data_IF_232525790785
#
_entry.id   IF_232525790785
#
_cell.length_a   1.000
_cell.length_b   1.000
_cell.length_c   1.000
_cell.angle_alpha   90.00
_cell.angle_beta   90.00
_cell.angle_gamma   90.00
#
_symmetry.space_group_name_H-M   'P 1'
#
loop_
_entity.id
_entity.type
_entity.pdbx_description
1 polymer ?
#
# COMPACT_ATOMS: atom_id res chain seq x y z
N UNK A 1 23.38 -1.47 3.81
CA UNK A 1 22.53 -1.56 4.62
C UNK A 1 22.13 -3.16 5.12
N UNK A 2 22.71 -4.07 4.44
CA UNK A 2 22.39 -5.32 4.40
C UNK A 2 23.22 -6.02 5.36
N UNK A 3 24.79 -5.51 5.21
CA UNK A 3 25.85 -6.20 6.44
C UNK A 3 25.35 -5.53 7.65
N UNK A 4 25.04 -4.01 8.03
CA UNK A 4 24.94 -3.51 9.35
C UNK A 4 23.82 -4.02 9.91
N UNK A 5 22.82 -5.08 9.61
CA UNK A 5 22.05 -5.24 10.02
C UNK A 5 22.14 -7.08 10.47
N UNK A 6 23.01 -7.95 9.54
CA UNK A 6 23.64 -8.79 10.22
C UNK A 6 24.51 -8.78 11.03
N UNK A 7 25.88 -7.97 11.25
CA UNK A 7 26.45 -7.40 12.38
C UNK A 7 25.31 -6.98 13.60
N UNK A 8 24.50 -6.68 13.77
CA UNK A 8 23.57 -6.62 14.89
C UNK A 8 22.46 -7.52 15.38
N UNK A 9 22.42 -8.51 14.40
CA UNK A 9 21.47 -9.42 14.54
C UNK A 9 22.73 -10.71 15.58
N UNK A 10 24.14 -10.42 15.37
CA UNK A 10 24.56 -11.20 15.80
C UNK A 10 25.03 -11.35 17.44
N UNK A 11 24.77 -12.40 18.02
CA UNK A 11 25.32 -12.50 19.43
C UNK A 11 26.02 -11.91 20.43
N UNK A 12 26.63 -11.35 21.54
CA UNK A 12 27.19 -11.17 22.03
C UNK A 12 28.66 -11.39 22.14
N UNK A 13 28.74 -13.12 21.66
CA UNK A 13 29.16 -14.15 22.03
C UNK A 13 30.62 -14.05 20.56
N UNK A 14 30.15 -13.49 19.50
CA UNK A 14 30.55 -13.31 18.32
C UNK A 14 31.03 -12.62 17.82
N UNK A 15 32.72 -12.83 17.56
CA UNK A 15 33.73 -11.47 17.47
C UNK A 15 33.39 -9.98 16.35
N UNK A 16 32.43 -10.41 15.32
CA UNK A 16 32.18 -9.15 14.50
C UNK A 16 30.76 -8.10 15.08
N UNK A 17 29.74 -8.87 16.10
CA UNK A 17 28.89 -8.04 17.01
C UNK A 17 29.11 -6.39 17.07
N UNK A 18 27.96 -6.08 16.71
CA UNK A 18 27.93 -4.87 17.44
C UNK A 18 26.58 -4.43 18.14
N UNK A 19 27.14 -3.63 19.63
CA UNK A 19 26.07 -3.77 20.85
C UNK A 19 25.27 -2.18 20.37
N UNK A 20 25.93 -1.24 19.50
CA UNK A 20 25.43 0.62 19.31
C UNK A 20 25.14 0.44 17.85
N UNK A 21 24.09 0.98 17.91
CA UNK A 21 23.52 1.50 16.55
C UNK A 21 23.19 3.06 16.95
N UNK A 22 23.49 3.48 16.30
CA UNK A 22 22.86 5.06 15.93
C UNK A 22 22.08 5.48 14.25
N UNK A 23 21.49 5.70 14.66
CA UNK A 23 20.56 5.71 13.23
C UNK A 23 19.25 6.93 13.65
N UNK A 24 19.01 7.58 12.22
CA UNK A 24 17.84 8.38 12.25
C UNK A 24 16.97 7.37 12.12
N UNK A 25 15.35 8.22 11.43
CA UNK A 25 14.43 7.35 11.06
C UNK A 25 13.97 6.35 10.57
N UNK A 26 15.39 5.92 9.48
CA UNK A 26 15.65 4.55 8.57
C UNK A 26 15.67 3.44 9.87
N UNK A 27 15.59 3.35 10.88
CA UNK A 27 15.41 2.43 11.84
C UNK A 27 14.02 2.03 12.00
N UNK A 28 12.59 2.96 11.63
CA UNK A 28 11.37 3.01 11.98
C UNK A 28 10.77 1.66 10.53
N UNK A 29 11.91 1.78 9.33
CA UNK A 29 11.58 1.09 7.93
C UNK A 29 12.49 0.04 8.53
N UNK A 30 11.72 -1.51 8.60
CA UNK A 30 12.64 -2.35 7.52
C UNK A 30 13.71 -3.33 8.49
N UNK A 31 13.89 -2.94 9.37
CA UNK A 31 14.89 -3.64 10.08
C UNK A 31 14.42 -4.47 11.57
N UNK A 32 14.20 -5.47 11.69
CA UNK A 32 13.43 -6.68 12.41
C UNK A 32 14.77 -7.32 13.06
N UNK A 33 15.24 -6.73 14.43
CA UNK A 33 16.43 -7.36 15.12
C UNK A 33 15.75 -7.92 16.34
N UNK A 34 15.91 -9.21 16.57
CA UNK A 34 15.43 -9.50 18.22
C UNK A 34 15.81 -9.20 19.12
N UNK A 35 16.98 -9.01 19.54
CA UNK A 35 18.01 -8.53 20.37
C UNK A 35 18.26 -7.28 20.96
N UNK A 36 17.67 -6.82 20.35
CA UNK A 36 17.39 -4.56 20.97
C UNK A 36 16.86 -4.58 21.98
N UNK A 37 17.73 -5.01 23.18
CA UNK A 37 17.00 -4.47 24.61
C UNK A 37 16.80 -3.12 25.09
N UNK A 38 17.74 -1.97 23.88
CA UNK A 38 17.41 -0.70 24.76
C UNK A 38 17.00 0.42 23.56
N UNK A 39 16.41 1.27 23.84
CA UNK A 39 16.33 2.37 22.69
C UNK A 39 16.65 3.66 23.60
N UNK A 40 17.25 4.73 22.60
CA UNK A 40 17.20 5.97 23.36
C UNK A 40 16.76 6.75 22.13
N UNK A 41 15.71 7.73 22.23
CA UNK A 41 15.00 8.24 21.37
C UNK A 41 15.35 10.02 21.68
N UNK A 42 16.50 10.35 20.95
CA UNK A 42 16.77 11.61 21.22
C UNK A 42 15.43 12.69 20.14
N UNK A 43 14.69 13.51 20.85
CA UNK A 43 13.81 14.23 20.76
C UNK A 43 12.77 13.22 20.25
N UNK A 44 11.28 14.18 20.42
CA UNK A 44 10.22 14.08 19.97
C UNK A 44 10.19 13.66 18.43
N UNK A 45 9.94 12.21 17.32
CA UNK A 45 9.60 12.31 16.45
C UNK A 45 8.73 13.19 15.71
N UNK A 46 8.36 13.45 14.25
CA UNK A 46 7.86 14.51 13.77
C UNK A 46 5.98 13.63 13.78
N UNK A 47 6.41 12.58 14.32
CA UNK A 47 5.16 12.29 14.10
C UNK A 47 4.52 10.75 15.10
N UNK A 48 3.27 11.01 15.73
CA UNK A 48 3.06 9.72 16.69
C UNK A 48 3.49 8.23 16.29
N UNK A 49 2.72 8.13 15.30
CA UNK A 49 3.27 7.25 14.13
C UNK A 49 4.74 6.71 13.85
N UNK A 50 5.60 7.49 13.18
CA UNK A 50 7.20 7.20 13.69
C UNK A 50 7.38 7.16 14.65
N UNK A 51 7.40 7.38 16.00
CA UNK A 51 7.54 7.15 17.12
C UNK A 51 7.22 5.75 17.68
N UNK A 52 5.75 5.54 17.76
CA UNK A 52 4.99 4.02 17.31
C UNK A 52 6.25 2.81 16.68
N UNK A 53 6.50 3.22 15.52
CA UNK A 53 7.06 2.36 14.92
C UNK A 53 8.38 1.85 15.32
N UNK A 54 9.22 3.16 15.83
CA UNK A 54 10.73 2.77 16.47
C UNK A 54 10.91 2.50 17.45
N UNK A 55 9.70 2.96 19.05
CA UNK A 55 9.74 2.35 19.53
C UNK A 55 9.50 1.05 19.82
N UNK A 56 8.27 0.18 19.05
CA UNK A 56 8.16 -1.11 18.74
C UNK A 56 9.06 -2.24 18.02
N UNK A 57 10.22 -1.71 18.17
CA UNK A 57 11.70 -2.24 17.53
C UNK A 57 12.45 -2.68 18.96
N UNK A 58 12.44 -2.56 19.95
CA UNK A 58 12.79 -2.69 21.50
C UNK A 58 11.98 -3.83 22.07
N UNK A 59 12.43 -4.71 23.05
CA UNK A 59 11.83 -5.60 23.62
C UNK A 59 10.65 -6.57 23.44
N UNK A 60 10.98 -7.34 21.89
CA UNK A 60 10.05 -8.01 21.02
C UNK A 60 10.33 -9.22 21.83
N UNK A 61 11.32 -9.79 22.75
CA UNK A 61 11.13 -10.89 23.50
C UNK A 61 10.55 -10.82 24.47
N UNK A 62 9.72 -11.91 24.82
CA UNK A 62 8.76 -12.05 25.83
C UNK A 62 10.07 -12.09 27.31
N UNK A 63 11.14 -13.45 27.22
CA UNK A 63 11.75 -13.48 27.86
C UNK A 63 13.13 -12.42 28.69
N UNK A 64 13.16 -11.01 27.29
CA UNK A 64 13.99 -10.51 27.79
C UNK A 64 13.46 -8.90 27.27
N UNK A 65 13.16 -8.16 28.52
CA UNK A 65 12.32 -6.62 28.34
C UNK A 65 12.68 -5.73 28.04
N UNK A 66 12.65 -4.99 27.25
CA UNK A 66 12.94 -3.64 26.36
C UNK A 66 12.98 -2.40 27.27
N UNK A 67 13.82 -1.75 27.51
CA UNK A 67 13.52 -0.32 27.68
C UNK A 67 14.08 0.75 26.58
N UNK A 68 12.98 1.45 26.61
CA UNK A 68 13.21 2.87 25.73
C UNK A 68 13.40 4.20 26.55
N UNK A 69 14.33 4.99 26.49
CA UNK A 69 14.26 6.38 26.99
C UNK A 69 14.79 7.40 26.00
N UNK A 70 13.25 8.56 26.31
CA UNK A 70 12.66 9.35 25.58
C UNK A 70 13.63 10.57 26.55
N UNK A 71 14.28 11.34 25.66
CA UNK A 71 15.43 12.32 25.97
C UNK A 71 14.96 13.44 25.36
N UNK A 72 14.12 14.51 25.96
CA UNK A 72 13.71 15.64 25.03
C UNK A 72 14.47 16.68 25.14
N UNK A 73 14.67 17.70 24.40
CA UNK A 73 15.08 18.95 24.26
C UNK A 73 14.29 20.09 24.85
N UNK A 74 14.46 20.68 26.23
CA UNK A 74 13.54 21.38 27.09
C UNK A 74 13.65 23.30 26.25
N UNK A 75 14.66 23.48 25.13
CA UNK A 75 14.96 24.60 24.17
C UNK A 75 13.79 24.80 23.08
N UNK A 76 13.45 23.20 22.53
CA UNK A 76 12.39 23.03 21.66
C UNK A 76 10.69 23.41 22.56
N UNK A 77 9.54 23.80 22.05
CA UNK A 77 8.53 23.81 22.87
C UNK A 77 7.94 22.71 22.25
N UNK A 78 7.75 22.21 20.74
CA UNK A 78 7.04 20.40 20.84
C UNK A 78 7.64 19.90 21.87
N UNK A 79 8.94 19.26 22.06
CA UNK A 79 9.73 18.90 22.89
C UNK A 79 9.44 18.70 24.30
N UNK A 80 9.32 20.23 24.98
CA UNK A 80 8.24 20.81 26.02
C UNK A 80 6.98 20.19 26.34
N UNK A 81 6.27 20.23 25.34
CA UNK A 81 4.68 20.31 25.36
C UNK A 81 4.57 18.73 25.56
N UNK A 82 5.26 17.89 24.94
CA UNK A 82 5.25 16.18 24.89
C UNK A 82 5.74 15.85 26.52
N UNK A 83 6.98 16.43 27.05
CA UNK A 83 6.95 16.51 28.25
C UNK A 83 6.23 16.38 29.81
N UNK A 84 5.59 17.81 29.45
CA UNK A 84 4.70 17.89 30.13
C UNK A 84 3.65 17.09 30.18
N UNK A 85 3.12 16.36 28.92
CA UNK A 85 2.36 15.61 28.50
C UNK A 85 2.18 14.09 28.48
N UNK A 86 3.77 13.46 29.31
CA UNK A 86 4.20 12.33 28.48
C UNK A 86 3.18 11.11 28.90
N UNK A 87 2.84 11.22 30.76
CA UNK A 87 2.04 10.22 31.15
C UNK A 87 0.86 10.04 30.12
N UNK A 88 -0.02 11.43 30.01
CA UNK A 88 -1.50 11.28 28.91
C UNK A 88 -0.97 10.94 27.64
N UNK A 89 0.14 11.74 26.93
CA UNK A 89 0.31 11.03 26.04
C UNK A 89 0.60 9.44 25.86
N UNK A 90 1.18 8.75 26.65
CA UNK A 90 1.78 7.09 26.05
C UNK A 90 0.29 6.31 27.01
N UNK A 91 -0.97 7.24 27.63
CA UNK A 91 -2.14 6.35 27.65
C UNK A 91 -2.97 6.31 26.60
N UNK A 92 -2.80 7.31 25.81
CA UNK A 92 -4.04 7.98 25.15
C UNK A 92 -2.91 7.92 23.35
N UNK A 93 -1.86 7.33 23.24
CA UNK A 93 -0.87 7.51 21.95
C UNK A 93 -1.79 7.12 20.58
N UNK A 94 -2.33 6.26 20.79
CA UNK A 94 -3.33 6.01 19.72
C UNK A 94 -4.22 6.87 18.85
N UNK A 95 -4.41 7.85 19.55
CA UNK A 95 -5.35 8.89 19.44
C UNK A 95 -4.97 10.02 18.83
N UNK A 96 -3.15 10.02 18.95
CA UNK A 96 -2.68 10.86 18.48
C UNK A 96 -1.80 10.57 16.86
N UNK A 97 -1.95 9.36 16.60
CA UNK A 97 -1.43 8.91 15.52
C UNK A 97 -2.64 9.75 14.07
N UNK A 98 -1.83 10.34 13.57
CA UNK A 98 -2.18 11.23 12.39
C UNK A 98 -3.11 10.35 11.39
N UNK A 99 -4.28 10.97 11.47
CA UNK A 99 -4.85 10.20 10.23
C UNK A 99 -4.51 10.29 9.12
N UNK A 100 -3.91 9.62 8.40
CA UNK A 100 -3.35 9.86 6.63
C UNK A 100 -4.10 10.58 6.30
N UNK A 101 -4.15 11.74 5.45
CA UNK A 101 -5.34 11.91 4.60
C UNK A 101 -5.53 11.55 3.62
N UNK A 102 -6.29 10.40 3.13
CA UNK A 102 -6.68 9.93 2.17
C UNK A 102 -7.86 10.17 2.08
N UNK A 103 -8.01 10.76 1.01
CA UNK A 103 -9.66 11.40 0.46
C UNK A 103 -10.25 10.07 -0.25
N UNK A 104 -11.31 9.30 0.82
CA UNK A 104 -11.48 8.39 -0.08
C UNK A 104 -12.61 8.74 -0.95
N UNK A 105 -12.58 7.65 -2.39
CA UNK A 105 -13.31 7.80 -3.45
C UNK A 105 -12.88 9.27 -4.15
N UNK A 106 -12.03 9.69 -3.86
CA UNK A 106 -11.14 10.97 -4.71
C UNK A 106 -10.76 10.10 -6.22
N UNK A 107 -10.70 11.37 -7.16
CA UNK A 107 -10.62 10.48 -9.06
C UNK A 107 -9.81 9.69 -8.99
N UNK A 108 -8.04 10.32 -8.53
CA UNK A 108 -6.92 9.48 -8.27
C UNK A 108 -7.17 8.28 -7.44
N UNK A 109 -8.15 8.09 -6.17
CA UNK A 109 -7.95 6.68 -6.00
C UNK A 109 -9.17 6.19 -6.74
N UNK A 110 -10.20 6.47 -6.95
CA UNK A 110 -10.87 5.65 -8.22
C UNK A 110 -10.01 5.02 -9.69
N UNK A 111 -9.21 5.93 -9.84
CA UNK A 111 -8.64 5.57 -11.27
C UNK A 111 -7.55 4.79 -10.67
N UNK A 112 -7.04 4.59 -9.72
CA UNK A 112 -5.74 3.31 -9.23
C UNK A 112 -6.56 1.89 -8.81
N UNK A 113 -7.96 1.82 -8.29
CA UNK A 113 -8.01 0.92 -7.09
C UNK A 113 -9.28 0.61 -7.70
N UNK A 114 -10.09 1.06 -8.68
CA UNK A 114 -11.32 0.67 -9.03
C UNK A 114 -11.65 -0.93 -9.34
N UNK A 115 -10.74 -0.60 -10.56
CA UNK A 115 -10.86 -2.19 -11.21
C UNK A 115 -10.68 -3.50 -10.53
N UNK A 116 -9.16 -3.01 -9.40
CA UNK A 116 -9.24 -4.15 -8.67
C UNK A 116 -10.31 -4.86 -7.23
N UNK A 117 -10.72 -3.81 -7.14
CA UNK A 117 -11.97 -3.87 -6.13
C UNK A 117 -13.10 -4.00 -6.74
N UNK A 118 -14.02 -3.67 -7.65
CA UNK A 118 -14.56 -4.23 -8.87
C UNK A 118 -14.75 -5.73 -9.15
N UNK A 119 -13.49 -6.43 -9.69
CA UNK A 119 -12.88 -7.33 -9.67
C UNK A 119 -13.01 -8.32 -8.69
N UNK A 120 -12.57 -8.05 -7.47
CA UNK A 120 -12.60 -8.77 -6.47
C UNK A 120 -13.83 -8.96 -5.69
N UNK A 121 -14.74 -7.93 -5.88
CA UNK A 121 -16.07 -8.04 -5.09
C UNK A 121 -16.73 -9.05 -5.91
N UNK A 122 -16.39 -8.62 -7.15
CA UNK A 122 -17.33 -10.40 -8.36
C UNK A 122 -16.63 -11.84 -8.13
N UNK A 123 -15.11 -11.98 -8.08
CA UNK A 123 -14.88 -12.84 -7.75
C UNK A 123 -15.22 -13.89 -6.20
N UNK A 124 -15.02 -12.62 -5.20
CA UNK A 124 -15.49 -13.41 -3.72
C UNK A 124 -17.03 -13.03 -3.52
N UNK A 125 -18.00 -12.22 -4.45
CA UNK A 125 -19.02 -12.19 -3.89
C UNK A 125 -20.42 -13.22 -4.51
N UNK A 126 -19.59 -14.40 -5.57
CA UNK A 126 -20.18 -14.95 -6.58
C UNK A 126 -19.66 -17.01 -6.51
N UNK A 127 -19.73 -17.53 -5.68
CA UNK A 127 -19.00 -18.77 -5.84
C UNK A 127 -18.72 -19.13 -7.26
N UNK A 128 -19.57 -19.29 -8.24
CA UNK A 128 -19.28 -19.49 -9.54
C UNK A 128 -17.74 -18.61 -10.24
N UNK A 129 -17.85 -17.73 -9.89
CA UNK A 129 -16.62 -17.05 -10.11
C UNK A 129 -14.98 -17.45 -9.36
N UNK A 130 -15.29 -17.65 -8.35
CA UNK A 130 -14.26 -17.82 -7.49
C UNK A 130 -12.82 -17.93 -8.35
N UNK A 131 -13.10 -19.44 -9.14
CA UNK A 131 -11.92 -19.74 -9.40
C UNK A 131 -11.22 -18.99 -10.55
N UNK A 132 -9.73 -19.50 -10.79
CA UNK A 132 -8.95 -18.39 -11.71
C UNK A 132 -9.38 -18.27 -12.91
N UNK A 133 -10.13 -19.17 -13.94
CA UNK A 133 -10.59 -18.74 -15.25
C UNK A 133 -11.78 -18.62 -14.69
N UNK A 134 -12.59 -18.34 -13.51
CA UNK A 134 -13.75 -17.75 -13.19
C UNK A 134 -14.10 -16.17 -13.95
N UNK A 135 -13.35 -15.77 -14.44
CA UNK A 135 -13.21 -14.19 -15.14
C UNK A 135 -14.27 -14.22 -16.21
N UNK A 136 -14.26 -15.30 -17.02
CA UNK A 136 -15.17 -15.92 -17.94
C UNK A 136 -16.53 -15.84 -17.92
N UNK A 137 -16.65 -16.29 -16.75
CA UNK A 137 -18.05 -16.57 -16.20
C UNK A 137 -19.14 -15.19 -16.13
N UNK A 138 -18.35 -14.18 -16.17
CA UNK A 138 -19.08 -12.62 -16.30
C UNK A 138 -20.40 -12.65 -17.26
N UNK A 139 -19.67 -13.84 -18.49
CA UNK A 139 -21.24 -14.04 -19.63
C UNK A 139 -21.96 -14.57 -19.14
N UNK A 140 -22.08 -15.23 -18.16
CA UNK A 140 -23.47 -15.71 -17.88
C UNK A 140 -24.14 -15.21 -16.25
N UNK A 141 -23.21 -14.50 -15.69
CA UNK A 141 -23.59 -13.85 -13.91
C UNK A 141 -23.42 -12.21 -14.37
N UNK A 142 -22.98 -11.38 -15.41
CA UNK A 142 -23.67 -10.27 -14.94
C UNK A 142 -24.64 -9.87 -14.69
N UNK A 143 -25.94 -10.30 -14.56
CA UNK A 143 -26.76 -9.55 -14.07
C UNK A 143 -27.11 -9.58 -12.74
N UNK A 144 -26.25 -11.00 -12.16
CA UNK A 144 -25.84 -11.10 -10.95
C UNK A 144 -24.77 -10.18 -10.31
N UNK A 145 -24.29 -9.49 -10.85
CA UNK A 145 -23.20 -8.69 -10.51
C UNK A 145 -23.38 -7.26 -9.73
N UNK A 146 -25.09 -7.04 -9.81
CA UNK A 146 -25.14 -5.58 -9.43
C UNK A 146 -24.98 -5.11 -8.29
N UNK A 147 -24.85 -6.49 -6.89
CA UNK A 147 -24.56 -6.16 -5.34
C UNK A 147 -23.27 -5.76 -5.73
N UNK A 148 -22.43 -5.54 -6.60
CA UNK A 148 -21.29 -4.75 -6.23
C UNK A 148 -21.18 -3.57 -6.72
N UNK A 149 -22.26 -3.00 -7.60
CA UNK A 149 -22.53 -1.84 -7.62
C UNK A 149 -22.97 -1.23 -6.87
N UNK A 150 -23.94 -1.83 -5.95
CA UNK A 150 -25.04 -1.24 -5.05
C UNK A 150 -23.72 -1.55 -3.63
N UNK A 151 -22.74 -1.83 -3.58
CA UNK A 151 -21.86 -2.18 -2.11
C UNK A 151 -20.80 -0.98 -2.15
N UNK A 152 -20.42 -0.60 -3.64
CA UNK A 152 -19.61 0.77 -3.39
C UNK A 152 -20.26 1.69 -3.47
N UNK A 153 -21.68 2.16 -4.20
CA UNK A 153 -22.48 2.96 -3.76
C UNK A 153 -23.05 3.24 -2.41
N UNK A 154 -23.01 2.36 -2.09
CA UNK A 154 -23.86 2.55 -0.31
C UNK A 154 -22.53 2.64 0.17
N UNK A 155 -20.95 2.56 0.41
CA UNK A 155 -20.31 2.95 0.87
C UNK A 155 -19.90 4.27 0.42
N UNK A 156 -19.76 5.27 -1.05
CA UNK A 156 -19.78 5.94 -1.10
C UNK A 156 -20.73 7.11 -1.01
N UNK A 157 -21.86 6.89 -0.35
CA UNK A 157 -22.78 7.87 0.14
C UNK A 157 -22.93 8.49 1.87
N UNK A 158 -21.91 6.66 2.58
CA UNK A 158 -21.64 7.53 3.86
C UNK A 158 -20.26 8.27 4.44
N UNK A 159 -19.81 8.56 3.04
CA UNK A 159 -18.47 9.08 3.52
C UNK A 159 -19.25 11.03 3.10
N UNK A 160 -20.13 11.32 2.58
CA UNK A 160 -20.16 13.12 2.82
C UNK A 160 -21.53 13.27 3.49
N UNK A 161 -21.37 14.22 4.42
CA UNK A 161 -22.61 14.61 5.11
C UNK A 161 -23.61 15.11 4.23
N UNK A 162 -23.15 15.86 3.45
CA UNK A 162 -23.58 16.97 2.35
C UNK A 162 -24.24 16.20 1.30
N UNK A 163 -25.86 16.20 1.07
CA UNK A 163 -26.59 15.29 0.49
C UNK A 163 -26.42 15.31 -1.18
N UNK A 164 -25.91 16.72 -1.64
CA UNK A 164 -25.95 17.09 -3.18
C UNK A 164 -24.94 16.45 -3.42
N UNK A 165 -23.59 17.08 -2.57
CA UNK A 165 -21.84 15.94 -3.11
C UNK A 165 -22.10 14.56 -3.28
N UNK A 166 -23.01 13.94 -1.72
CA UNK A 166 -23.01 12.29 -1.69
C UNK A 166 -23.51 11.82 -2.77
N UNK A 167 -24.67 12.86 -3.41
CA UNK A 167 -25.34 12.08 -4.84
C UNK A 167 -24.89 12.46 -6.17
N UNK A 168 -24.02 13.33 -6.14
CA UNK A 168 -22.99 13.41 -6.93
C UNK A 168 -22.26 12.17 -6.75
N UNK A 169 -21.62 12.01 -6.08
CA UNK A 169 -20.75 10.91 -6.05
C UNK A 169 -20.91 10.21 -6.43
N UNK A 170 -22.14 9.49 -5.60
CA UNK A 170 -22.83 8.60 -6.05
C UNK A 170 -22.99 7.66 -6.87
N UNK A 171 -23.61 8.84 -7.92
CA UNK A 171 -23.65 8.57 -9.73
C UNK A 171 -22.41 8.50 -10.45
N UNK A 172 -21.23 9.42 -9.65
CA UNK A 172 -20.27 9.17 -10.60
C UNK A 172 -19.87 7.42 -10.38
N UNK A 173 -19.73 6.98 -9.11
CA UNK A 173 -19.13 5.59 -8.76
C UNK A 173 -20.09 4.55 -9.27
N UNK A 174 -21.31 4.83 -8.94
CA UNK A 174 -22.18 3.92 -10.04
C UNK A 174 -21.99 3.76 -11.26
N UNK A 175 -21.71 5.08 -12.10
CA UNK A 175 -21.31 5.05 -13.80
C UNK A 175 -19.94 4.58 -13.78
N UNK A 176 -19.08 4.50 -13.43
CA UNK A 176 -17.55 3.97 -13.29
C UNK A 176 -17.83 2.63 -13.05
N UNK A 177 -18.33 1.74 -11.77
CA UNK A 177 -18.54 0.75 -11.93
C UNK A 177 -19.00 -0.40 -13.09
N UNK A 178 -20.19 0.17 -13.20
CA UNK A 178 -21.05 0.11 -14.63
C UNK A 178 -20.31 -0.08 -15.74
N UNK A 179 -19.70 1.29 -16.08
CA UNK A 179 -19.03 1.40 -17.26
C UNK A 179 -17.38 0.10 -17.13
N UNK A 180 -16.92 -0.35 -16.18
CA UNK A 180 -16.23 -1.73 -15.85
C UNK A 180 -17.01 -2.94 -15.87
N UNK A 181 -17.55 -3.04 -15.50
CA UNK A 181 -18.53 -4.07 -15.59
C UNK A 181 -19.09 -4.31 -17.16
N UNK A 182 -19.32 -4.16 -17.80
CA UNK A 182 -19.66 -3.85 -19.23
C UNK A 182 -18.68 -4.18 -19.97
N UNK A 183 -17.52 -3.13 -20.06
CA UNK A 183 -15.98 -3.40 -20.57
C UNK A 183 -15.57 -4.81 -20.20
N UNK A 184 -15.26 -5.55 -18.93
CA UNK A 184 -15.51 -6.63 -18.62
C UNK A 184 -15.98 -7.84 -19.66
N UNK A 185 -17.50 -7.89 -19.27
CA UNK A 185 -18.20 -8.30 -20.40
C UNK A 185 -17.28 -8.20 -21.88
N UNK A 186 -18.21 -7.39 -22.51
CA UNK A 186 -16.77 -7.28 -23.63
C UNK A 186 -15.56 -8.02 -24.02
N UNK A 187 -14.65 -7.98 -22.91
CA UNK A 187 -13.32 -8.39 -22.64
C UNK A 187 -13.69 -9.97 -23.40
N UNK A 188 -14.10 -10.23 -22.36
CA UNK A 188 -15.01 -11.78 -21.99
C UNK A 188 -15.21 -11.89 -23.45
N UNK A 189 -15.83 -11.64 -23.75
CA UNK A 189 -17.02 -11.84 -25.23
C UNK A 189 -15.88 -11.87 -26.66
N UNK A 190 -15.24 -11.14 -26.58
CA UNK A 190 -13.73 -11.08 -27.52
C UNK A 190 -13.07 -12.00 -27.76
N UNK A 191 -12.52 -12.57 -26.41
CA UNK A 191 -11.51 -13.71 -26.02
C UNK A 191 -12.44 -15.21 -26.39
N UNK A 192 -13.49 -15.12 -25.91
CA UNK A 192 -14.60 -16.28 -25.72
C UNK A 192 -14.69 -16.65 -27.63
N UNK A 193 -15.00 -15.76 -28.58
CA UNK A 193 -15.05 -15.88 -29.96
C UNK A 193 -13.48 -15.90 -30.47
N UNK A 194 -12.69 -15.43 -30.04
CA UNK A 194 -11.57 -16.04 -30.28
C UNK A 194 -10.88 -17.47 -30.10
N UNK A 195 -12.08 -18.07 -28.80
CA UNK A 195 -11.38 -19.27 -28.29
C UNK A 195 -10.14 -19.29 -27.28
N UNK A 196 -10.04 -18.01 -26.87
CA UNK A 196 -8.96 -17.72 -25.45
C UNK A 196 -9.53 -17.48 -24.48
N UNK A 197 -9.13 -18.59 -23.38
CA UNK A 197 -9.66 -18.35 -21.80
C UNK A 197 -8.95 -17.02 -20.85
N UNK A 198 -10.15 -16.42 -20.48
CA UNK A 198 -9.99 -15.47 -19.44
C UNK A 198 -9.48 -15.75 -18.47
N UNK A 199 -8.83 -15.42 -17.72
CA UNK A 199 -8.50 -15.63 -15.98
C UNK A 199 -8.06 -14.18 -15.48
N UNK A 200 -8.36 -13.97 -13.83
CA UNK A 200 -7.89 -12.77 -13.31
C UNK A 200 -6.83 -12.00 -13.36
N UNK A 201 -6.05 -12.75 -12.88
CA UNK A 201 -3.88 -12.66 -13.22
C UNK A 201 -3.55 -13.68 -13.52
N UNK A 202 -2.23 -13.78 -13.70
CA UNK A 202 -1.48 -15.33 -14.48
C UNK A 202 -1.59 -16.36 -12.96
N UNK A 203 -2.68 -17.36 -13.07
CA UNK A 203 -2.51 -17.95 -11.82
C UNK A 203 -3.10 -19.48 -12.77
N UNK A 204 -3.60 -19.74 -13.81
CA UNK A 204 -3.61 -20.93 -14.33
C UNK A 204 -3.63 -20.84 -15.89
N UNK A 205 -1.88 -21.23 -16.27
CA UNK A 205 -1.53 -21.79 -17.47
C UNK A 205 -1.38 -20.59 -18.60
N UNK A 206 -1.79 -21.01 -19.87
CA UNK A 206 -1.80 -19.92 -20.92
C UNK A 206 -3.02 -19.01 -21.19
N UNK A 207 -4.22 -18.42 -19.92
CA UNK A 207 -5.13 -18.58 -20.08
C UNK A 207 -4.58 -16.90 -19.81
N UNK A 208 -5.40 -15.83 -20.92
CA UNK A 208 -5.06 -13.98 -21.24
C UNK A 208 -5.58 -13.67 -19.31
N UNK A 209 -4.88 -12.95 -18.68
CA UNK A 209 -4.82 -12.28 -17.51
C UNK A 209 -5.91 -10.50 -17.81
N UNK A 210 -7.27 -10.65 -16.81
CA UNK A 210 -7.98 -9.51 -16.94
C UNK A 210 -7.39 -7.87 -16.50
N UNK A 211 -6.30 -8.39 -15.42
CA UNK A 211 -6.01 -7.30 -14.32
C UNK A 211 -4.61 -7.73 -14.97
N UNK A 212 -3.69 -6.25 -14.97
CA UNK A 212 -2.62 -5.88 -15.42
C UNK A 212 -2.12 -4.99 -14.61
N UNK A 213 -0.82 -4.50 -14.08
CA UNK A 213 0.27 -3.49 -13.30
C UNK A 213 0.33 -2.79 -14.08
N UNK A 214 0.16 -1.46 -13.44
CA UNK A 214 -0.17 0.26 -14.51
C UNK A 214 1.61 -0.11 -15.28
N UNK A 215 2.31 -0.46 -15.04
CA UNK A 215 3.93 -0.51 -15.92
C UNK A 215 3.69 -2.00 -16.50
N UNK A 216 2.99 -2.51 -16.54
CA UNK A 216 2.81 -3.84 -17.94
C UNK A 216 3.49 -3.70 -19.15
N UNK A 217 4.40 -4.18 -19.70
CA UNK A 217 4.26 -3.67 -20.78
C UNK A 217 3.76 -4.34 -22.26
N UNK A 218 3.16 -5.41 -21.88
CA UNK A 218 1.99 -5.98 -22.80
C UNK A 218 0.39 -5.30 -22.87
N UNK A 219 0.25 -4.24 -21.97
CA UNK A 219 -0.83 -3.67 -21.79
C UNK A 219 -0.70 -2.71 -23.24
N UNK A 220 0.53 -2.01 -23.69
CA UNK A 220 0.98 -1.16 -24.61
C UNK A 220 0.34 -1.70 -25.84
N UNK A 221 0.02 -2.79 -26.19
CA UNK A 221 0.19 -3.96 -27.08
C UNK A 221 -1.56 -4.28 -27.13
N UNK A 222 -1.96 -3.65 -26.03
CA UNK A 222 -3.59 -4.01 -25.73
C UNK A 222 -4.67 -3.55 -26.40
N UNK A 223 -6.11 -3.83 -27.02
CA UNK A 223 -6.83 -2.67 -27.12
C UNK A 223 -7.32 -1.73 -25.84
N UNK A 224 -7.37 -0.44 -26.11
CA UNK A 224 -7.69 0.71 -25.03
C UNK A 224 -8.79 0.25 -24.00
N UNK A 225 -9.90 -0.78 -24.56
CA UNK A 225 -10.43 -1.05 -22.98
C UNK A 225 -9.42 -2.09 -22.15
N UNK A 226 -8.79 -2.75 -22.57
CA UNK A 226 -8.26 -3.32 -21.09
C UNK A 226 -7.03 -2.44 -20.47
N UNK A 227 -7.15 -1.27 -20.73
CA UNK A 227 -6.26 -0.36 -19.80
C UNK A 227 -7.64 -0.06 -18.68
N UNK A 228 -8.29 -0.32 -19.02
CA UNK A 228 -9.31 0.24 -17.83
C UNK A 228 -9.33 -1.05 -16.32
N UNK A 229 -8.30 -2.39 -17.03
CA UNK A 229 -8.72 -3.42 -15.93
C UNK A 229 -6.92 -2.96 -15.57
N UNK A 230 -6.23 -2.18 -14.87
CA UNK A 230 -5.16 -1.82 -14.10
C UNK A 230 -5.06 -1.38 -12.45
N UNK A 231 -4.74 -3.04 -12.09
CA UNK A 231 -4.41 -3.16 -10.77
C UNK A 231 -3.06 -3.69 -10.20
N UNK A 232 -2.52 -2.32 -9.41
CA UNK A 232 -0.77 -2.80 -8.89
C UNK A 232 -1.10 -3.41 -7.58
N UNK A 233 -0.34 -4.62 -7.25
CA UNK A 233 -0.28 -5.58 -6.01
C UNK A 233 0.10 -4.40 -4.98
N UNK A 234 0.80 -3.20 -4.61
CA UNK A 234 0.93 -2.00 -4.05
C UNK A 234 0.62 -1.14 -4.73
N UNK A 235 0.18 -0.12 -3.46
CA UNK A 235 -0.05 1.48 -3.76
C UNK A 235 0.46 2.49 -3.76
N UNK A 236 1.66 1.79 -3.51
CA UNK A 236 3.04 2.62 -3.09
C UNK A 236 4.15 2.16 -4.70
N UNK A 237 3.92 1.87 -5.17
CA UNK A 237 4.80 1.62 -6.39
C UNK A 237 4.09 1.88 -7.20
N UNK A 238 4.22 3.65 -8.11
CA UNK A 238 2.90 3.94 -9.51
C UNK A 238 3.86 4.70 -10.02
N UNK A 239 5.32 4.77 -9.74
CA UNK A 239 5.83 5.38 -10.62
C UNK A 239 7.25 4.46 -11.47
N UNK A 240 7.39 4.52 -12.47
CA UNK A 240 8.71 3.56 -12.84
C UNK A 240 10.19 4.20 -12.32
N UNK A 241 10.45 3.30 -11.70
CA UNK A 241 12.42 3.69 -11.56
C UNK A 241 13.09 4.81 -12.52
N UNK A 242 12.59 5.61 -12.58
CA UNK A 242 13.58 6.81 -13.09
C UNK A 242 15.03 6.59 -12.89
N UNK A 243 16.35 5.90 -13.32
CA UNK A 243 17.54 6.00 -13.44
C UNK A 243 18.05 7.55 -13.24
N UNK A 244 18.13 8.46 -12.08
CA UNK A 244 18.74 10.01 -12.21
C UNK A 244 20.39 9.67 -12.77
N UNK A 245 20.68 9.97 -14.09
CA UNK A 245 21.59 10.32 -14.11
C UNK A 245 22.18 11.73 -13.64
N UNK A 246 23.07 11.30 -12.58
CA UNK A 246 23.80 12.69 -12.22
C UNK A 246 24.91 13.42 -13.53
N UNK A 247 24.53 14.36 -13.52
CA UNK A 247 26.49 14.95 -14.54
C UNK A 247 26.95 15.88 -14.04
N UNK A 248 28.00 16.19 -14.24
CA UNK A 248 28.82 18.01 -13.83
C UNK A 248 28.08 19.00 -14.72
N UNK A 249 28.48 20.16 -14.09
CA UNK A 249 28.13 21.28 -15.17
C UNK A 249 28.71 21.39 -15.77
N UNK A 250 30.01 20.27 -15.99
CA UNK A 250 30.66 19.99 -17.64
C UNK A 250 30.40 18.74 -18.31
N UNK A 251 28.83 18.43 -18.13
CA UNK A 251 28.69 17.51 -18.51
C UNK A 251 28.86 16.21 -18.50
N UNK A 252 29.94 15.62 -17.62
CA UNK A 252 30.72 15.06 -16.88
C UNK A 252 29.72 13.73 -16.66
N UNK A 253 29.38 12.97 -16.99
CA UNK A 253 29.09 11.73 -16.11
C UNK A 253 29.73 11.45 -14.51
N UNK A 254 28.47 11.56 -13.68
CA UNK A 254 29.34 11.33 -12.02
C UNK A 254 29.35 9.71 -12.08
N UNK A 255 30.36 8.67 -11.84
CA UNK A 255 30.49 7.47 -11.32
C UNK A 255 29.74 6.86 -10.68
N UNK A 256 28.61 6.42 -10.93
CA UNK A 256 27.77 5.94 -9.48
C UNK A 256 28.91 4.64 -8.83
N UNK A 257 29.92 5.41 -7.58
CA UNK A 257 30.42 4.40 -6.75
C UNK A 257 29.36 3.42 -6.36
N UNK A 258 28.82 1.97 -7.29
CA UNK A 258 28.42 0.95 -6.64
C UNK A 258 28.87 0.35 -5.34
N UNK A 259 27.59 0.47 -4.51
CA UNK A 259 27.39 -0.31 -3.38
C UNK A 259 26.01 -0.73 -2.80
#
# INVERSE_FOLDING_TARGET
MAEAKRLLALPFSEKDHVDVAIATNMISVGLDITRLGLMVVLGQPKTSAEYIQATSRVGRDVARPGLVVTVLNIHRPRDRSHYERFSCYHETFYRSVEATSVTPFSPRALDRGLAGTVVALARLGLPAMTAPLGAQEILKNRPALDFVIDSLVARAEKMLEDKADAEALRSRVRSRVMDLLDEWSKIAHDYHNDGIALQYQAEAGGAQPLLYTFLDPELKKKPMRHRKFRANRSMRDVEPSVNLWVKTFDNADVEEDGQ
#
